data_IF_042262516654
#
_entry.id   IF_042262516654
#
_cell.length_a   1.000
_cell.length_b   1.000
_cell.length_c   1.000
_cell.angle_alpha   90.00
_cell.angle_beta   90.00
_cell.angle_gamma   90.00
#
_symmetry.space_group_name_H-M   'P 1'
#
loop_
_entity.id
_entity.type
_entity.pdbx_description
1 polymer ?
#
# COMPACT_ATOMS: atom_id res chain seq x y z
N UNK A 1 15.01 5.04 16.74
CA UNK A 1 13.75 4.54 17.36
C UNK A 1 13.19 3.88 15.66
N UNK A 2 14.21 2.32 16.06
CA UNK A 2 14.05 1.13 14.61
C UNK A 2 12.84 0.28 15.23
N UNK A 3 13.24 -0.59 16.49
CA UNK A 3 13.06 -1.78 17.11
C UNK A 3 11.28 -1.75 16.28
N UNK A 4 10.17 -0.78 16.42
CA UNK A 4 9.07 -0.95 16.30
C UNK A 4 8.84 -1.19 14.52
N UNK A 5 9.50 -0.56 14.27
CA UNK A 5 9.69 -0.33 12.82
C UNK A 5 10.15 -1.23 11.51
N UNK A 6 11.03 -1.77 12.39
CA UNK A 6 11.62 -3.20 11.15
C UNK A 6 10.94 -4.40 11.66
N UNK A 7 9.68 -4.11 11.98
CA UNK A 7 8.58 -5.08 11.78
C UNK A 7 9.28 -6.39 13.30
N UNK A 8 10.50 -6.17 14.34
CA UNK A 8 10.51 -6.79 15.03
C UNK A 8 9.74 -7.37 16.13
N UNK A 9 8.90 -6.35 16.82
CA UNK A 9 7.66 -5.83 17.31
C UNK A 9 6.67 -5.09 16.26
N UNK A 10 5.53 -6.11 15.71
CA UNK A 10 4.94 -5.79 14.91
C UNK A 10 3.37 -4.69 15.49
N UNK A 11 3.57 -3.74 15.14
CA UNK A 11 2.69 -2.54 16.36
C UNK A 11 1.80 -2.13 15.18
N UNK A 12 0.51 -3.52 14.72
CA UNK A 12 -0.78 -2.94 14.22
C UNK A 12 -0.63 -4.03 12.68
N UNK A 13 -1.50 -3.69 11.79
CA UNK A 13 -1.67 -4.55 10.67
C UNK A 13 -0.78 -3.93 9.23
N UNK A 14 -0.14 -3.52 9.39
CA UNK A 14 1.29 -3.51 8.48
C UNK A 14 2.18 -4.03 8.19
N UNK A 15 2.13 -4.32 6.61
CA UNK A 15 3.25 -5.20 6.24
C UNK A 15 5.01 -4.72 6.05
N UNK A 16 4.84 -3.23 5.81
CA UNK A 16 5.99 -2.50 5.86
C UNK A 16 5.67 -0.99 6.55
N UNK A 17 6.69 -0.57 6.96
CA UNK A 17 6.57 0.57 7.46
C UNK A 17 7.67 1.78 7.00
N UNK A 18 7.44 1.77 5.36
CA UNK A 18 8.31 2.25 4.28
C UNK A 18 7.67 3.87 4.57
N UNK A 19 6.76 4.21 4.81
CA UNK A 19 6.20 5.26 4.99
C UNK A 19 7.23 6.69 5.81
N UNK A 20 8.15 5.66 6.77
CA UNK A 20 8.99 6.86 7.63
C UNK A 20 10.55 7.08 7.22
N UNK A 21 11.01 8.25 7.11
CA UNK A 21 12.18 8.23 6.72
C UNK A 21 13.19 7.98 8.35
N UNK A 22 14.00 7.38 8.20
CA UNK A 22 14.33 6.69 9.75
C UNK A 22 15.66 7.61 9.90
N UNK A 23 15.94 8.25 11.07
CA UNK A 23 17.29 8.92 11.41
C UNK A 23 18.66 8.54 11.57
N UNK A 24 18.44 7.13 11.35
CA UNK A 24 19.97 6.69 10.96
C UNK A 24 20.18 6.80 9.19
N UNK A 25 19.26 7.33 8.53
CA UNK A 25 19.55 7.40 7.01
C UNK A 25 20.55 9.05 6.66
N UNK A 26 20.13 9.43 8.03
CA UNK A 26 20.82 11.15 7.44
C UNK A 26 22.12 10.94 8.14
N UNK A 27 22.64 10.26 8.22
CA UNK A 27 24.76 9.78 8.18
C UNK A 27 24.76 9.49 6.96
N UNK A 28 24.13 8.28 6.41
CA UNK A 28 24.11 7.55 4.81
C UNK A 28 23.54 8.70 4.15
N UNK A 29 22.85 9.63 4.08
CA UNK A 29 22.74 10.76 3.30
C UNK A 29 23.64 11.55 3.07
N UNK A 30 24.40 12.12 4.43
CA UNK A 30 25.47 13.12 4.25
C UNK A 30 26.91 12.03 3.93
N UNK A 31 27.02 10.98 3.94
CA UNK A 31 28.32 10.59 3.20
C UNK A 31 27.75 10.54 1.59
N UNK A 32 26.73 9.98 1.02
CA UNK A 32 26.33 10.13 -0.41
C UNK A 32 26.46 11.62 -1.12
N UNK A 33 26.46 12.65 -0.28
CA UNK A 33 26.44 13.83 -1.10
C UNK A 33 27.62 14.30 -0.81
N UNK A 34 28.62 13.77 0.26
CA UNK A 34 30.29 14.23 0.03
C UNK A 34 30.63 13.51 -1.16
N UNK A 35 30.60 12.38 -0.71
CA UNK A 35 30.93 11.32 -2.30
C UNK A 35 30.88 11.90 -3.45
N UNK A 36 29.48 11.90 -3.66
CA UNK A 36 28.91 12.64 -5.14
C UNK A 36 29.57 14.11 -5.36
N UNK A 37 29.83 15.00 -4.01
CA UNK A 37 30.76 16.20 -4.47
C UNK A 37 32.01 15.60 -4.58
N UNK A 38 32.94 14.82 -4.03
CA UNK A 38 34.72 14.77 -4.66
C UNK A 38 34.13 13.88 -5.74
N UNK A 39 33.67 12.78 -5.86
CA UNK A 39 33.44 12.24 -7.34
C UNK A 39 33.47 13.18 -8.40
N UNK A 40 32.70 14.30 -8.59
CA UNK A 40 32.23 15.15 -9.19
C UNK A 40 32.78 16.79 -9.41
N UNK A 41 34.02 16.43 -8.41
CA UNK A 41 35.12 17.82 -8.94
C UNK A 41 35.81 18.19 -9.84
N UNK A 42 36.21 17.62 -10.28
CA UNK A 42 36.20 17.52 -11.67
C UNK A 42 35.52 17.51 -13.13
N UNK A 43 35.11 17.45 -12.78
CA UNK A 43 34.01 17.42 -13.72
C UNK A 43 33.59 19.07 -14.53
N UNK A 44 34.01 19.32 -15.82
CA UNK A 44 33.97 20.66 -16.03
C UNK A 44 32.56 21.36 -16.17
N UNK A 45 31.56 20.48 -16.13
CA UNK A 45 29.90 20.64 -16.33
C UNK A 45 29.33 20.11 -15.28
N UNK A 46 29.83 20.09 -14.12
CA UNK A 46 29.39 19.55 -12.87
C UNK A 46 27.99 20.39 -12.48
N UNK A 47 27.70 21.15 -12.31
CA UNK A 47 26.56 21.85 -12.28
C UNK A 47 25.18 22.09 -13.52
N UNK A 48 25.91 21.60 -14.61
CA UNK A 48 24.90 21.39 -15.33
C UNK A 48 24.06 20.28 -15.78
N UNK A 49 25.10 19.09 -15.16
CA UNK A 49 25.16 17.74 -15.22
C UNK A 49 24.10 17.26 -13.73
N UNK A 50 24.26 18.09 -12.78
CA UNK A 50 23.62 18.26 -11.45
C UNK A 50 22.33 18.53 -11.61
N UNK A 51 21.91 19.73 -12.28
CA UNK A 51 21.08 20.44 -12.38
C UNK A 51 20.39 19.48 -13.68
N UNK A 52 20.06 18.69 -14.37
CA UNK A 52 19.62 18.39 -15.98
C UNK A 52 19.51 16.49 -14.47
N UNK A 53 20.23 15.86 -14.35
CA UNK A 53 20.47 14.34 -13.55
C UNK A 53 19.06 15.07 -12.45
N UNK A 54 18.75 16.23 -11.79
CA UNK A 54 17.65 16.56 -10.57
C UNK A 54 16.60 17.03 -11.65
N UNK A 55 16.83 17.76 -12.24
CA UNK A 55 15.80 17.53 -13.34
C UNK A 55 14.91 16.18 -13.18
N UNK A 56 15.78 15.49 -14.26
CA UNK A 56 15.04 14.09 -14.58
C UNK A 56 14.76 13.17 -13.23
N UNK A 57 15.15 12.85 -12.41
CA UNK A 57 14.65 12.23 -11.17
C UNK A 57 13.89 13.11 -10.87
N UNK A 58 13.41 14.56 -10.42
CA UNK A 58 12.14 15.16 -10.25
C UNK A 58 10.70 14.47 -11.08
N UNK A 59 11.01 14.85 -12.75
CA UNK A 59 10.20 14.96 -13.64
C UNK A 59 9.79 12.81 -13.90
N UNK A 60 10.57 11.90 -13.24
CA UNK A 60 10.08 10.89 -13.47
C UNK A 60 9.50 10.25 -12.27
N UNK A 61 10.17 10.73 -11.00
CA UNK A 61 9.10 10.82 -9.87
C UNK A 61 7.99 11.13 -9.53
N UNK A 62 7.31 12.39 -10.72
CA UNK A 62 6.81 13.27 -10.36
C UNK A 62 5.58 12.24 -11.32
N UNK A 63 5.92 11.72 -12.33
CA UNK A 63 5.37 10.90 -13.48
C UNK A 63 4.98 9.56 -12.64
N UNK A 64 5.46 9.03 -12.13
CA UNK A 64 5.63 7.61 -11.35
C UNK A 64 4.20 8.01 -9.90
N UNK A 65 4.35 9.41 -8.98
CA UNK A 65 3.46 9.36 -8.77
C UNK A 65 1.93 9.66 -8.56
N UNK A 66 2.02 10.87 -9.96
CA UNK A 66 0.71 10.38 -11.21
C UNK A 66 0.32 9.73 -11.42
N UNK A 67 0.92 8.84 -11.75
CA UNK A 67 0.11 7.15 -12.39
C UNK A 67 -0.08 6.42 -10.99
N UNK A 68 0.93 6.62 -10.03
CA UNK A 68 0.72 5.86 -8.46
C UNK A 68 -1.30 6.50 -8.22
N UNK A 69 -0.84 7.99 -8.12
CA UNK A 69 -2.24 8.76 -7.77
C UNK A 69 -3.52 8.18 -8.15
N UNK A 70 -3.46 8.00 -9.45
CA UNK A 70 -4.09 7.77 -10.74
C UNK A 70 -5.38 6.76 -10.25
N UNK A 71 -4.43 5.29 -9.92
CA UNK A 71 -5.23 4.26 -8.98
C UNK A 71 -6.11 4.43 -7.76
N UNK A 72 -5.70 5.41 -7.14
CA UNK A 72 -6.33 5.64 -5.93
C UNK A 72 -7.37 6.70 -5.93
N UNK A 73 -7.99 7.71 -7.01
CA UNK A 73 -9.01 7.97 -7.25
C UNK A 73 -10.42 7.49 -7.38
N UNK A 74 -10.32 6.54 -7.59
CA UNK A 74 -11.65 5.66 -7.52
C UNK A 74 -11.44 4.16 -6.84
N UNK A 75 -12.67 3.62 -5.93
CA UNK A 75 -12.43 1.92 -5.51
C UNK A 75 -12.39 1.21 -6.67
N UNK A 76 -13.06 1.22 -7.92
CA UNK A 76 -12.93 0.22 -8.82
C UNK A 76 -11.83 0.25 -9.68
N UNK A 77 -11.03 1.26 -9.44
CA UNK A 77 -9.26 1.09 -9.81
C UNK A 77 -8.25 0.81 -8.57
N UNK A 78 -8.96 1.08 -7.54
CA UNK A 78 -7.55 0.86 -6.41
C UNK A 78 -7.74 -0.30 -5.84
N UNK A 79 -8.82 -1.03 -6.01
CA UNK A 79 -9.15 -2.52 -5.24
C UNK A 79 -8.54 -3.32 -6.10
N UNK A 80 -9.27 -3.39 -7.01
CA UNK A 80 -8.96 -4.11 -8.68
C UNK A 80 -7.06 -4.54 -8.77
N UNK A 81 -6.76 -2.67 -8.69
CA UNK A 81 -4.98 -3.32 -8.72
C UNK A 81 -4.56 -3.29 -7.39
N UNK A 82 -4.97 -2.86 -6.47
CA UNK A 82 -4.27 -3.83 -4.55
C UNK A 82 -4.29 -5.07 -4.77
N UNK A 83 -5.28 -5.79 -5.03
CA UNK A 83 -5.67 -7.40 -5.41
C UNK A 83 -4.85 -7.78 -6.44
N UNK A 84 -4.19 -7.20 -7.77
CA UNK A 84 -3.61 -7.74 -8.50
C UNK A 84 -2.17 -7.99 -8.28
N UNK A 85 -1.77 -7.05 -7.56
CA UNK A 85 0.06 -6.63 -6.70
C UNK A 85 0.23 -7.02 -5.32
N UNK A 86 -1.11 -7.59 -5.05
CA UNK A 86 -0.83 -8.64 -3.37
C UNK A 86 -1.50 -9.94 -3.48
N UNK A 87 -1.24 -10.65 -2.39
CA UNK A 87 -1.56 -12.05 -2.34
C UNK A 87 -2.05 -11.88 -0.77
N UNK A 88 -2.93 -12.67 -0.72
CA UNK A 88 -3.81 -13.11 0.83
C UNK A 88 -4.30 -11.39 1.43
N UNK A 89 -4.63 -10.91 1.04
CA UNK A 89 -4.91 -9.51 1.48
C UNK A 89 -6.49 -9.17 2.24
N UNK A 90 -6.43 -10.18 2.85
CA UNK A 90 -7.97 -10.14 3.96
C UNK A 90 -8.38 -8.00 3.95
N UNK A 91 -7.66 -7.13 3.43
CA UNK A 91 -7.57 -6.24 4.35
C UNK A 91 -8.44 -5.40 2.59
N UNK A 92 -7.63 -5.85 1.89
CA UNK A 92 -8.05 -5.40 0.14
C UNK A 92 -9.59 -5.71 -0.32
N UNK A 93 -9.55 -7.31 0.44
CA UNK A 93 -10.78 -8.12 0.18
C UNK A 93 -12.00 -6.95 0.50
N UNK A 94 -11.93 -6.91 1.86
CA UNK A 94 -13.12 -6.11 2.74
C UNK A 94 -13.42 -4.84 1.96
N UNK A 95 -12.12 -3.98 2.30
CA UNK A 95 -12.22 -2.72 1.79
C UNK A 95 -13.01 -2.42 0.61
N UNK A 96 -12.50 -3.13 -0.59
CA UNK A 96 -13.96 -3.39 -1.65
C UNK A 96 -15.20 -4.23 -1.69
N UNK A 97 -15.27 -5.04 -1.01
CA UNK A 97 -16.59 -5.36 -0.53
C UNK A 97 -17.54 -4.19 0.07
N UNK A 98 -16.46 -3.20 0.93
CA UNK A 98 -17.27 -2.30 0.97
C UNK A 98 -17.68 -1.13 0.59
N UNK A 99 -16.53 -0.97 -0.70
CA UNK A 99 -17.15 -0.13 -1.44
C UNK A 99 -18.15 -0.98 -2.88
N UNK A 100 -17.93 -1.53 -3.02
CA UNK A 100 -19.21 -1.81 -3.92
C UNK A 100 -20.27 -2.37 -3.36
N UNK A 101 -20.75 -2.71 -2.19
CA UNK A 101 -21.94 -2.26 -1.42
C UNK A 101 -22.74 -1.26 -1.64
N UNK A 102 -21.84 0.14 -1.00
CA UNK A 102 -21.68 1.48 -1.34
C UNK A 102 -22.45 2.10 -2.46
N UNK A 103 -21.65 1.38 -3.41
CA UNK A 103 -22.59 1.34 -4.72
C UNK A 103 -23.43 0.59 -5.27
N UNK A 104 -24.08 -0.38 -4.40
CA UNK A 104 -25.64 -1.19 -4.77
C UNK A 104 -25.06 -2.21 -5.65
N UNK A 105 -23.36 -2.45 -5.96
CA UNK A 105 -23.45 -3.58 -6.37
C UNK A 105 -23.05 -5.18 -5.23
N UNK A 106 -24.32 -5.69 -5.00
CA UNK A 106 -24.17 -6.54 -3.46
C UNK A 106 -23.41 -7.37 -3.48
N UNK A 107 -23.95 -8.30 -4.79
CA UNK A 107 -23.21 -9.63 -5.13
C UNK A 107 -22.20 -9.91 -5.38
N UNK A 108 -21.47 -9.12 -6.01
CA UNK A 108 -20.03 -8.54 -6.04
C UNK A 108 -19.66 -8.37 -4.95
N UNK A 109 -20.14 -7.92 -3.67
CA UNK A 109 -19.60 -7.27 -2.61
C UNK A 109 -19.63 -8.43 -1.17
N UNK A 110 -19.88 -9.29 -1.89
CA UNK A 110 -20.10 -10.83 -1.29
C UNK A 110 -19.59 -11.98 -1.50
N UNK A 111 -18.61 -11.95 -2.55
CA UNK A 111 -17.64 -12.40 -3.72
C UNK A 111 -16.37 -11.96 -2.37
N UNK A 112 -16.24 -10.94 -2.54
CA UNK A 112 -14.90 -10.58 -1.84
C UNK A 112 -15.13 -10.38 -0.43
N UNK A 113 -15.65 -10.33 0.51
CA UNK A 113 -16.06 -10.41 1.90
C UNK A 113 -15.60 -12.05 2.23
N UNK A 114 -16.09 -12.83 1.33
CA UNK A 114 -15.94 -14.25 1.45
C UNK A 114 -14.28 -14.81 1.22
N UNK A 115 -14.00 -13.62 0.29
CA UNK A 115 -12.36 -14.25 0.23
C UNK A 115 -11.80 -13.79 1.27
N UNK A 116 -12.11 -12.76 1.87
CA UNK A 116 -11.29 -11.88 3.05
C UNK A 116 -12.12 -12.84 4.70
N UNK A 117 -12.85 -13.51 4.46
CA UNK A 117 -13.11 -14.38 5.53
C UNK A 117 -12.66 -15.67 5.21
N UNK A 118 -12.16 -16.40 4.17
CA UNK A 118 -11.53 -17.31 3.73
C UNK A 118 -9.65 -17.54 4.03
N UNK A 119 -9.58 -16.08 3.79
CA UNK A 119 -8.05 -15.57 3.87
C UNK A 119 -7.89 -16.02 5.76
N UNK A 120 -8.46 -15.19 6.33
CA UNK A 120 -8.63 -15.28 7.79
C UNK A 120 -9.54 -15.07 8.54
N UNK A 121 -9.93 -16.46 8.55
CA UNK A 121 -11.51 -17.18 9.33
C UNK A 121 -11.43 -16.07 10.91
N UNK A 122 -10.49 -16.02 11.43
CA UNK A 122 -10.76 -15.75 12.81
C UNK A 122 -11.09 -14.30 13.32
N UNK A 123 -10.62 -13.48 11.95
CA UNK A 123 -11.71 -12.06 11.84
C UNK A 123 -13.22 -12.05 11.28
N UNK A 124 -13.46 -13.16 11.14
CA UNK A 124 -15.03 -13.44 10.43
C UNK A 124 -15.90 -12.23 11.31
N UNK A 125 -15.98 -12.13 12.72
CA UNK A 125 -16.54 -11.38 13.40
C UNK A 125 -16.47 -10.09 13.27
N UNK A 126 -15.57 -9.54 12.72
CA UNK A 126 -15.11 -8.00 12.70
C UNK A 126 -16.15 -7.88 10.90
N UNK A 127 -15.64 -8.85 10.48
CA UNK A 127 -16.31 -8.86 8.96
C UNK A 127 -17.80 -8.57 8.92
N UNK A 128 -18.37 -9.33 9.87
CA UNK A 128 -20.12 -8.94 10.53
C UNK A 128 -20.34 -7.98 10.69
N UNK A 129 -19.62 -6.97 10.57
CA UNK A 129 -20.13 -5.09 11.02
C UNK A 129 -20.03 -4.75 9.64
N UNK A 130 -19.55 -5.10 8.66
CA UNK A 130 -19.75 -4.27 7.28
C UNK A 130 -21.37 -4.69 7.23
N UNK A 131 -21.91 -3.57 6.47
CA UNK A 131 -23.36 -3.44 6.46
C UNK A 131 -23.73 -4.93 4.77
N UNK A 132 -22.73 -5.75 5.71
CA UNK A 132 -23.27 -7.06 4.27
C UNK A 132 -24.74 -7.37 4.73
N UNK A 133 -25.76 -6.59 3.81
CA UNK A 133 -27.00 -7.37 3.44
C UNK A 133 -27.35 -8.77 3.64
N UNK A 134 -27.06 -9.33 4.73
CA UNK A 134 -27.38 -11.17 5.00
C UNK A 134 -28.52 -11.16 5.35
N UNK A 135 -29.55 -10.61 4.70
CA UNK A 135 -31.21 -10.85 4.85
C UNK A 135 -30.87 -12.53 5.29
N UNK A 136 -30.60 -12.97 6.37
CA UNK A 136 -31.41 -14.31 6.43
C UNK A 136 -30.30 -15.57 6.15
N UNK A 137 -29.36 -15.51 5.11
CA UNK A 137 -27.95 -16.56 5.28
C UNK A 137 -26.93 -15.97 5.68
N UNK A 138 -27.01 -16.31 7.33
CA UNK A 138 -25.97 -16.95 8.07
C UNK A 138 -24.38 -17.74 7.34
N UNK A 139 -23.20 -17.10 7.66
CA UNK A 139 -22.18 -17.26 7.27
C UNK A 139 -21.82 -18.83 8.31
N UNK A 140 -23.38 -19.39 8.74
CA UNK A 140 -23.16 -20.44 9.25
C UNK A 140 -22.85 -21.71 8.51
N UNK A 141 -22.98 -21.45 7.31
CA UNK A 141 -22.63 -22.44 6.35
C UNK A 141 -21.40 -22.87 5.54
N UNK A 142 -20.38 -22.05 5.63
CA UNK A 142 -19.19 -21.80 5.46
C UNK A 142 -18.00 -22.04 5.76
N UNK A 143 -18.21 -21.97 7.02
CA UNK A 143 -16.80 -22.04 8.07
C UNK A 143 -17.27 -23.18 9.13
N UNK A 144 -17.17 -24.15 8.67
CA UNK A 144 -16.83 -25.44 10.03
C UNK A 144 -15.26 -25.73 9.73
N UNK A 145 -14.64 -24.69 9.64
CA UNK A 145 -13.59 -25.87 10.88
C UNK A 145 -12.20 -24.59 11.41
#
# INVERSE_FOLDING_TARGET
MLVPVIGIVQVGRQAHADRYTYLPLIGITITIVWLVAELTERWRFRKQIGVLASAVVIITLSACAYHQTAFWRNADSLWPHTLAVTTDNDGAHLAFATALFAEGKTEEAIVHARAAAEIRPANAGAYGKVPVGLEGKALDGAILF
#
